data_IF_841492028860
#
_entry.id   IF_841492028860
#
_cell.length_a   1.000
_cell.length_b   1.000
_cell.length_c   1.000
_cell.angle_alpha   90.00
_cell.angle_beta   90.00
_cell.angle_gamma   90.00
#
_symmetry.space_group_name_H-M   'P 1'
#
loop_
_entity.id
_entity.type
_entity.pdbx_description
1 polymer ?
#
# COMPACT_ATOMS: atom_id res chain seq x y z
N UNK A 1 -0.99 -35.53 36.62
CA UNK A 1 -0.75 -35.11 35.23
C UNK A 1 -1.72 -34.28 35.02
N UNK A 2 -1.35 -33.06 34.81
CA UNK A 2 -0.39 -32.27 33.49
C UNK A 2 -0.70 -32.94 31.96
N UNK A 3 -0.56 -31.91 30.97
CA UNK A 3 -1.12 -31.92 29.77
C UNK A 3 -2.40 -31.39 29.12
N UNK A 4 -2.06 -30.14 28.90
CA UNK A 4 -1.43 -28.87 28.60
C UNK A 4 -1.70 -27.62 27.95
N UNK A 5 -0.86 -26.36 27.72
CA UNK A 5 -1.42 -25.35 27.14
C UNK A 5 -1.60 -24.76 25.82
N UNK A 6 -2.54 -24.58 25.39
CA UNK A 6 -2.50 -23.96 23.78
C UNK A 6 -3.16 -22.28 23.75
N UNK A 7 -2.92 -21.52 24.36
CA UNK A 7 -2.09 -19.89 23.53
C UNK A 7 -3.33 -19.16 23.10
N UNK A 8 -3.32 -18.23 23.36
CA UNK A 8 -3.89 -16.58 23.03
C UNK A 8 -3.78 -16.70 21.43
N UNK A 9 -4.14 -16.70 20.41
CA UNK A 9 -4.19 -15.97 19.56
C UNK A 9 -4.84 -14.93 19.72
N UNK A 10 -3.90 -13.95 20.72
CA UNK A 10 -4.12 -12.42 20.24
C UNK A 10 -4.15 -11.89 19.04
N UNK A 11 -4.92 -11.89 18.32
CA UNK A 11 -4.98 -11.24 16.91
C UNK A 11 -4.23 -9.74 16.80
N UNK A 12 -3.03 -10.17 16.90
CA UNK A 12 -2.34 -8.98 16.47
C UNK A 12 -2.21 -8.58 14.71
N UNK A 13 -3.63 -7.96 14.75
CA UNK A 13 -4.42 -6.90 13.91
C UNK A 13 -2.82 -6.46 13.41
N UNK A 14 -2.35 -6.83 11.83
CA UNK A 14 -1.01 -6.27 11.84
C UNK A 14 -1.33 -4.58 11.56
N UNK A 15 -0.49 -4.22 12.27
CA UNK A 15 -0.67 -2.58 12.91
C UNK A 15 0.25 -2.34 11.27
N UNK A 16 -0.91 -1.70 10.28
CA UNK A 16 -0.85 -1.15 8.78
C UNK A 16 0.50 -0.29 9.10
N UNK A 17 1.72 -1.48 8.44
CA UNK A 17 2.86 -0.95 8.04
C UNK A 17 3.11 0.06 7.05
N UNK A 18 3.08 1.17 7.01
CA UNK A 18 2.84 2.16 5.36
C UNK A 18 3.96 1.48 4.76
N UNK A 19 4.58 0.36 4.58
CA UNK A 19 4.99 -0.35 3.80
C UNK A 19 4.85 -0.81 3.04
N UNK A 20 4.45 -0.02 1.45
CA UNK A 20 4.36 0.08 0.15
C UNK A 20 5.09 -1.33 -0.68
N UNK A 21 4.68 -2.11 -1.10
CA UNK A 21 5.55 -2.88 -2.01
C UNK A 21 5.56 -2.85 -3.74
N UNK A 22 6.60 -2.94 -4.50
CA UNK A 22 6.20 -2.96 -5.73
C UNK A 22 5.45 -3.39 -6.42
N UNK A 23 4.38 -3.25 -7.56
CA UNK A 23 3.26 -3.92 -7.67
C UNK A 23 1.66 -3.94 -6.98
N UNK A 24 2.05 -3.51 -5.84
CA UNK A 24 0.56 -2.91 -4.87
C UNK A 24 -0.19 -1.56 -5.43
N UNK A 25 -1.62 -1.90 -5.83
CA UNK A 25 -2.52 -0.88 -5.80
C UNK A 25 -2.78 0.39 -5.08
N UNK A 26 -2.57 1.37 -5.26
CA UNK A 26 -2.51 2.62 -4.05
C UNK A 26 -3.76 3.31 -4.92
N UNK A 27 -4.19 4.11 -3.84
CA UNK A 27 -5.05 5.22 -4.56
C UNK A 27 -3.97 6.61 -3.66
N UNK A 28 -4.23 7.32 -5.42
CA UNK A 28 -3.07 9.05 -4.97
C UNK A 28 -4.91 9.52 -4.00
N UNK A 29 -4.11 10.77 -3.41
CA UNK A 29 -5.60 10.86 -2.20
C UNK A 29 -4.99 12.88 -2.62
N UNK A 30 -3.55 12.68 -3.31
CA UNK A 30 -3.35 14.51 -3.46
C UNK A 30 -3.44 14.82 -5.02
N UNK A 31 -3.38 16.43 -4.91
CA UNK A 31 -3.21 16.81 -6.72
C UNK A 31 -3.75 16.18 -7.37
N UNK A 32 -4.00 17.06 -8.83
CA UNK A 32 -4.78 16.61 -9.46
C UNK A 32 -5.15 15.32 -10.24
N UNK A 33 -4.28 14.29 -9.36
CA UNK A 33 -4.78 12.55 -9.69
C UNK A 33 -5.24 11.84 -8.54
N UNK A 34 -5.25 12.76 -7.45
CA UNK A 34 -6.30 12.09 -6.16
C UNK A 34 -7.48 11.57 -6.75
N UNK A 35 -8.38 11.45 -7.35
CA UNK A 35 -9.26 10.43 -8.03
C UNK A 35 -9.07 9.46 -8.83
N UNK A 36 -7.46 9.27 -8.80
CA UNK A 36 -7.10 7.63 -9.70
C UNK A 36 -6.63 7.06 -8.85
N UNK A 37 -6.68 5.84 -9.11
CA UNK A 37 -5.59 5.16 -8.79
C UNK A 37 -4.47 4.60 -9.44
N UNK A 38 -3.35 3.82 -8.64
CA UNK A 38 -2.12 3.71 -9.93
C UNK A 38 -1.71 2.47 -9.30
N UNK A 39 -0.36 2.27 -9.77
CA UNK A 39 0.36 0.93 -9.44
C UNK A 39 1.71 1.47 -9.19
N UNK A 40 2.22 0.89 -7.85
CA UNK A 40 3.72 1.47 -7.65
C UNK A 40 4.92 0.76 -8.36
N UNK A 41 5.46 1.41 -9.04
CA UNK A 41 6.50 0.93 -10.19
C UNK A 41 8.04 0.71 -9.29
N UNK A 42 8.14 1.63 -8.66
CA UNK A 42 9.67 1.85 -7.71
C UNK A 42 9.00 2.65 -6.20
N UNK A 43 9.75 2.34 -5.64
CA UNK A 43 10.04 2.50 -3.59
C UNK A 43 11.11 3.23 -3.75
N UNK A 44 11.06 4.91 -3.48
CA UNK A 44 12.89 5.23 -3.23
C UNK A 44 12.33 5.70 -1.59
N UNK A 45 12.82 4.57 -0.44
CA UNK A 45 12.87 5.08 0.44
C UNK A 45 13.54 6.00 1.80
N UNK A 46 14.47 6.47 0.94
CA UNK A 46 15.70 7.37 1.20
C UNK A 46 14.88 8.68 0.54
N UNK A 47 14.39 8.83 -0.34
CA UNK A 47 13.69 10.27 -0.60
C UNK A 47 11.89 10.27 0.24
N UNK A 48 11.78 9.14 0.63
CA UNK A 48 10.05 9.06 0.95
C UNK A 48 9.32 9.11 -0.03
N UNK A 49 9.99 8.80 -1.53
CA UNK A 49 9.19 9.02 -2.58
C UNK A 49 8.58 7.72 -3.35
N UNK A 50 7.60 7.66 -3.73
CA UNK A 50 6.77 6.18 -4.59
C UNK A 50 6.88 7.01 -5.87
N UNK A 51 7.30 5.77 -6.85
CA UNK A 51 7.23 6.02 -8.38
C UNK A 51 5.45 4.92 -8.91
N UNK A 52 4.75 5.90 -8.81
CA UNK A 52 3.28 4.80 -9.19
C UNK A 52 2.82 5.52 -10.84
N UNK A 53 2.94 4.36 -11.36
CA UNK A 53 2.37 4.52 -12.63
C UNK A 53 0.82 4.69 -13.13
N UNK A 54 -0.04 5.55 -13.20
CA UNK A 54 -1.17 5.97 -13.38
C UNK A 54 -1.79 5.95 -14.71
N UNK A 55 -3.06 5.04 -15.47
CA UNK A 55 -3.22 5.18 -16.54
C UNK A 55 -4.44 5.85 -17.08
N UNK A 56 -4.13 7.30 -17.13
CA UNK A 56 -4.86 7.85 -17.75
C UNK A 56 -5.50 8.02 -19.46
N UNK A 57 -6.59 7.55 -20.13
CA UNK A 57 -7.05 7.66 -21.06
C UNK A 57 -6.42 6.87 -22.35
N UNK A 58 -5.76 5.69 -21.44
CA UNK A 58 -5.00 4.09 -21.86
C UNK A 58 -3.55 4.79 -21.54
N UNK A 59 -3.09 6.00 -21.52
CA UNK A 59 -1.71 5.93 -21.34
C UNK A 59 -1.27 5.89 -20.01
N UNK A 60 -0.61 5.08 -19.83
CA UNK A 60 0.46 4.90 -18.90
C UNK A 60 1.28 5.86 -18.37
N UNK A 61 1.05 6.68 -17.51
CA UNK A 61 2.00 7.85 -16.92
C UNK A 61 2.72 7.88 -15.63
N UNK A 62 4.45 7.71 -15.37
CA UNK A 62 4.86 8.04 -14.20
C UNK A 62 4.55 8.98 -13.28
N UNK A 63 4.21 8.49 -11.80
CA UNK A 63 4.03 9.62 -11.15
C UNK A 63 5.00 9.84 -10.24
N UNK A 64 5.86 10.72 -9.58
CA UNK A 64 6.65 10.65 -8.25
C UNK A 64 5.53 10.95 -7.19
N UNK A 65 5.49 10.89 -5.77
CA UNK A 65 4.17 10.95 -4.67
C UNK A 65 4.80 10.42 -3.43
N UNK A 66 4.42 11.45 -2.45
CA UNK A 66 5.13 11.38 -1.33
C UNK A 66 4.37 9.68 -0.71
N UNK A 67 4.50 9.47 0.47
CA UNK A 67 3.84 8.26 1.08
C UNK A 67 2.82 8.60 1.62
N UNK A 68 2.42 9.88 2.13
CA UNK A 68 1.38 10.63 2.27
C UNK A 68 0.51 10.95 1.67
N UNK A 69 0.83 11.47 0.57
CA UNK A 69 0.24 11.81 -0.97
C UNK A 69 -0.96 10.62 -1.38
N UNK A 70 -0.34 9.17 -0.82
CA UNK A 70 -1.03 7.67 -2.10
C UNK A 70 -1.73 6.79 -0.53
N UNK A 71 -2.85 6.59 -0.84
CA UNK A 71 -2.83 5.38 0.42
C UNK A 71 -3.33 4.16 -0.15
N UNK A 72 -2.47 3.16 0.44
CA UNK A 72 -2.79 2.05 0.08
C UNK A 72 -4.07 1.02 0.19
N UNK A 73 -4.56 0.50 -1.24
CA UNK A 73 -5.42 -0.13 -1.22
C UNK A 73 -5.31 -1.81 -0.84
N UNK A 74 -5.45 -1.64 0.69
CA UNK A 74 -5.60 -3.14 1.14
C UNK A 74 -7.02 -3.78 0.71
N UNK A 75 -6.92 -4.36 -0.37
CA UNK A 75 -8.07 -5.81 -0.42
C UNK A 75 -7.43 -6.37 0.86
N UNK A 76 -7.88 -6.95 1.88
CA UNK A 76 -8.25 -7.54 3.11
C UNK A 76 -8.72 -8.75 2.92
N UNK A 77 -8.61 -9.91 1.87
CA UNK A 77 -9.08 -11.19 1.77
C UNK A 77 -9.35 -11.56 3.27
N UNK A 78 -10.52 -11.39 3.23
CA UNK A 78 -10.94 -11.95 5.05
C UNK A 78 -10.56 -13.50 4.80
N UNK A 79 -10.35 -13.94 5.60
CA UNK A 79 -9.82 -15.34 5.62
C UNK A 79 -10.69 -16.49 6.41
#
# INVERSE_FOLDING_TARGET
>A
DQIVHHQAVAAEKPKPKFTFEKGEMVRINNGPFSSFTGTVEDINSEKSMLKVMVTIFGRATPVELGFLEVEKVSFAEES
#
